data_IF_768814780030
#
_entry.id   IF_768814780030
#
_cell.length_a   1.000
_cell.length_b   1.000
_cell.length_c   1.000
_cell.angle_alpha   90.00
_cell.angle_beta   90.00
_cell.angle_gamma   90.00
#
_symmetry.space_group_name_H-M   'P 1'
#
loop_
_entity.id
_entity.type
_entity.pdbx_description
1 polymer ?
#
# COMPACT_ATOMS: atom_id res chain seq x y z
N UNK A 1 -4.90 -8.44 11.89
CA UNK A 1 -4.72 -7.55 12.68
C UNK A 1 -3.38 -7.36 11.63
N UNK A 2 -3.20 -6.31 11.18
CA UNK A 2 -1.72 -5.39 10.25
C UNK A 2 -0.22 -5.63 10.96
N UNK A 3 0.31 -6.80 10.33
CA UNK A 3 1.74 -6.86 10.69
C UNK A 3 2.64 -6.37 9.74
N UNK A 4 3.00 -5.05 10.21
CA UNK A 4 3.84 -3.93 9.66
C UNK A 4 5.16 -3.64 10.39
N UNK A 5 5.90 -3.97 9.83
CA UNK A 5 7.73 -3.06 10.45
C UNK A 5 8.23 -2.24 9.64
N UNK A 6 9.18 -1.11 9.95
CA UNK A 6 9.39 -0.07 8.79
C UNK A 6 11.33 -0.11 9.18
N UNK A 7 11.57 0.25 7.74
CA UNK A 7 13.05 0.86 7.67
C UNK A 7 12.99 2.50 8.53
N UNK A 8 14.32 2.56 8.51
CA UNK A 8 14.73 4.22 9.02
C UNK A 8 13.94 5.06 8.08
N UNK A 9 12.73 5.62 9.10
CA UNK A 9 12.14 6.61 7.87
C UNK A 9 10.37 6.32 7.96
N UNK A 10 10.09 6.95 7.27
CA UNK A 10 8.56 6.56 6.75
C UNK A 10 7.92 5.73 5.88
N UNK A 11 8.84 4.32 5.74
CA UNK A 11 9.16 3.28 5.02
C UNK A 11 8.75 2.04 5.70
N UNK A 12 7.98 1.07 5.35
CA UNK A 12 7.17 0.26 5.86
C UNK A 12 6.99 -1.27 5.23
N UNK A 13 7.32 -2.04 5.32
CA UNK A 13 6.62 -3.61 5.17
C UNK A 13 6.12 -4.16 6.03
N UNK A 14 5.60 -5.15 5.04
CA UNK A 14 5.08 -6.48 5.85
C UNK A 14 6.04 -7.24 6.23
N UNK A 15 5.15 -7.87 7.46
CA UNK A 15 5.68 -9.05 8.15
C UNK A 15 4.67 -10.52 8.14
N UNK A 16 3.91 -10.52 7.38
CA UNK A 16 2.73 -11.47 6.94
C UNK A 16 1.90 -10.72 5.95
N UNK A 17 1.31 -11.63 5.05
CA UNK A 17 0.31 -11.72 4.34
C UNK A 17 -0.69 -10.64 4.79
N UNK A 18 -1.29 -9.92 3.98
CA UNK A 18 -2.98 -9.25 3.83
C UNK A 18 -3.48 -9.99 2.87
N UNK A 19 -4.96 -10.05 2.67
CA UNK A 19 -5.44 -9.89 1.55
C UNK A 19 -6.99 -9.06 2.09
N UNK A 20 -7.55 -8.66 1.20
CA UNK A 20 -8.92 -8.00 1.12
C UNK A 20 -9.68 -8.99 0.36
N UNK A 21 -10.58 -9.51 0.87
CA UNK A 21 -12.35 -10.18 -0.12
C UNK A 21 -13.10 -8.88 -0.26
N UNK A 22 -13.78 -8.44 -1.34
CA UNK A 22 -15.31 -7.99 -1.41
C UNK A 22 -16.13 -8.12 -0.64
N UNK A 23 -16.69 -7.96 0.31
CA UNK A 23 -18.09 -8.13 0.58
C UNK A 23 -19.55 -8.95 -0.25
N UNK A 24 -20.10 -9.41 0.38
CA UNK A 24 -21.41 -9.84 -0.71
C UNK A 24 -21.64 -8.37 -1.32
N UNK A 25 -22.51 -8.17 -2.36
CA UNK A 25 -22.28 -7.28 -3.71
C UNK A 25 -21.74 -6.47 -3.32
N UNK A 26 -19.94 -6.55 -3.64
CA UNK A 26 -18.89 -5.83 -4.03
C UNK A 26 -18.42 -7.23 -5.30
N UNK A 27 -18.38 -7.88 -6.00
CA UNK A 27 -17.64 -9.25 -6.06
C UNK A 27 -17.27 -8.34 -7.90
N UNK A 28 -17.75 -7.60 -8.42
CA UNK A 28 -17.58 -7.10 -9.44
C UNK A 28 -15.72 -7.01 -9.49
N UNK A 29 -15.24 -6.86 -8.58
CA UNK A 29 -14.03 -6.90 -8.21
C UNK A 29 -13.38 -8.49 -7.67
N UNK A 30 -12.14 -8.94 -7.93
CA UNK A 30 -11.84 -9.74 -7.31
C UNK A 30 -11.11 -9.25 -6.24
N UNK A 31 -10.54 -10.61 -5.27
CA UNK A 31 -9.88 -10.59 -3.89
C UNK A 31 -8.88 -9.98 -4.51
N UNK A 32 -7.78 -9.58 -3.69
CA UNK A 32 -6.31 -9.16 -3.58
C UNK A 32 -5.23 -9.40 -2.12
N UNK A 33 -4.61 -9.98 -2.96
CA UNK A 33 -3.39 -10.71 -2.01
C UNK A 33 -2.16 -9.69 -1.95
N UNK A 34 -1.91 -9.37 -0.63
CA UNK A 34 -0.55 -8.16 -0.55
C UNK A 34 0.16 -9.58 0.09
N UNK A 35 1.82 -9.49 -0.67
CA UNK A 35 2.66 -10.67 -0.13
C UNK A 35 3.48 -10.24 1.18
N UNK A 36 4.08 -11.09 2.31
CA UNK A 36 4.74 -11.03 3.09
C UNK A 36 6.14 -9.77 2.49
N UNK A 37 6.85 -8.94 3.18
CA UNK A 37 7.88 -8.25 2.43
C UNK A 37 7.41 -7.22 1.69
N UNK A 38 5.94 -7.09 1.10
CA UNK A 38 6.00 -5.80 0.12
C UNK A 38 5.91 -4.76 0.80
N UNK A 39 6.50 -3.80 0.23
CA UNK A 39 6.85 -2.71 0.79
C UNK A 39 6.12 -1.19 0.32
N UNK A 40 5.79 -0.50 1.46
CA UNK A 40 4.61 0.76 1.47
C UNK A 40 5.58 1.65 1.88
N UNK A 41 5.11 3.19 1.63
CA UNK A 41 5.37 4.48 1.85
C UNK A 41 4.47 5.34 1.71
N UNK A 42 2.62 4.83 1.89
CA UNK A 42 1.74 5.81 2.12
C UNK A 42 1.62 6.96 1.28
N UNK A 43 2.57 6.99 0.41
CA UNK A 43 2.71 8.40 -0.68
C UNK A 43 1.58 8.29 -1.51
N UNK A 44 0.83 8.10 -1.59
CA UNK A 44 -0.59 7.56 -2.44
C UNK A 44 -1.43 8.75 -1.54
N UNK A 45 -1.80 8.76 -0.48
CA UNK A 45 -2.72 9.20 0.69
C UNK A 45 -2.09 10.39 0.94
N UNK A 46 -3.01 11.83 0.88
CA UNK A 46 -2.38 12.73 1.19
C UNK A 46 -1.78 12.85 2.58
N UNK A 47 -0.45 13.75 3.36
CA UNK A 47 -0.13 13.81 4.27
C UNK A 47 -1.15 14.35 5.52
N UNK A 48 -2.24 15.04 5.07
CA UNK A 48 -3.32 15.40 6.52
C UNK A 48 -3.71 14.32 7.19
N UNK A 49 -3.77 13.04 6.05
CA UNK A 49 -4.46 11.42 6.58
C UNK A 49 -3.58 10.73 7.17
N UNK A 50 -2.25 11.23 7.02
CA UNK A 50 -1.05 10.56 7.97
C UNK A 50 -1.34 10.29 9.13
N UNK A 51 -1.81 11.03 9.88
CA UNK A 51 -2.00 10.80 11.61
C UNK A 51 -2.77 9.12 11.84
N UNK A 52 -3.98 8.80 10.90
CA UNK A 52 -4.16 7.71 10.86
C UNK A 52 -3.88 6.59 10.46
N UNK A 53 -2.85 6.72 9.17
CA UNK A 53 -2.34 6.12 8.76
C UNK A 53 -0.92 4.96 10.02
N UNK A 54 -1.13 5.05 10.85
CA UNK A 54 -0.57 4.06 12.14
C UNK A 54 -0.58 2.76 11.79
N UNK A 55 -0.15 1.47 12.25
CA UNK A 55 0.00 0.64 12.15
C UNK A 55 -1.49 -0.05 12.63
N UNK A 56 -2.30 0.23 13.89
CA UNK A 56 -3.19 0.09 14.05
C UNK A 56 -4.05 1.26 13.46
N UNK A 57 -4.02 2.14 12.75
CA UNK A 57 -4.88 3.57 12.34
C UNK A 57 -5.97 2.38 11.15
N UNK A 58 -7.57 3.01 11.46
CA UNK A 58 -8.60 2.49 10.68
C UNK A 58 -8.67 2.41 9.46
N UNK A 59 -7.71 2.71 8.68
CA UNK A 59 -7.67 2.53 6.91
C UNK A 59 -6.24 2.11 6.30
N UNK A 60 -5.06 1.68 7.71
CA UNK A 60 -4.12 1.30 7.10
C UNK A 60 -3.94 0.08 6.23
N UNK A 61 -4.33 -0.54 7.21
CA UNK A 61 -4.98 -2.21 6.20
C UNK A 61 -5.52 -1.97 4.63
N UNK A 62 -6.13 -0.76 4.52
CA UNK A 62 -6.72 -0.70 3.18
C UNK A 62 -5.76 0.37 2.16
N UNK A 63 -4.86 1.42 2.99
CA UNK A 63 -3.88 1.69 2.69
C UNK A 63 -3.09 1.11 1.96
N UNK A 64 -2.00 -0.21 2.91
CA UNK A 64 -1.50 -1.06 2.08
C UNK A 64 -2.05 -1.99 0.93
N UNK A 65 -3.27 -2.32 0.79
CA UNK A 65 -3.74 -2.89 -0.27
C UNK A 65 -4.02 -2.58 -1.72
N UNK A 66 -4.14 -0.66 -1.60
CA UNK A 66 -4.37 0.31 -2.26
C UNK A 66 -2.70 0.63 -3.19
N UNK A 67 -1.78 0.25 -2.19
CA UNK A 67 -0.37 1.02 -2.48
C UNK A 67 0.14 -0.43 -2.87
N UNK A 68 -0.20 -1.59 -2.92
CA UNK A 68 0.16 -2.67 -3.61
C UNK A 68 -0.27 -2.52 -5.23
N UNK A 69 -1.93 -2.44 -5.30
CA UNK A 69 -2.03 -2.01 -6.49
C UNK A 69 -1.46 -0.77 -7.27
N UNK A 70 -1.33 0.24 -7.01
CA UNK A 70 -0.47 1.26 -7.04
C UNK A 70 0.80 0.71 -7.65
N UNK A 71 1.32 -0.26 -7.28
CA UNK A 71 3.10 -0.56 -7.33
C UNK A 71 2.32 -2.02 -8.81
N UNK A 72 2.18 -2.79 -8.37
CA UNK A 72 1.53 -3.84 -9.21
C UNK A 72 1.28 -3.48 -10.79
N UNK A 73 0.49 -2.56 -10.45
CA UNK A 73 -0.75 -1.97 -11.71
C UNK A 73 -1.12 -2.75 -12.14
N UNK A 74 -1.57 -3.94 -12.12
CA UNK A 74 -2.43 -5.32 -12.73
C UNK A 74 -3.65 -4.99 -13.18
N UNK A 75 -4.08 -3.80 -12.34
CA UNK A 75 -5.58 -3.13 -12.59
C UNK A 75 -5.45 -2.01 -12.74
N UNK A 76 -6.88 -1.30 -13.01
CA UNK A 76 -6.38 0.29 -13.96
C UNK A 76 -6.32 0.97 -12.09
N UNK A 77 -5.98 2.42 -12.33
CA UNK A 77 -6.06 2.88 -10.90
C UNK A 77 -7.11 3.16 -10.70
N UNK A 78 -8.38 3.73 -11.59
CA UNK A 78 -10.07 3.37 -10.93
C UNK A 78 -10.04 2.19 -10.42
N UNK A 79 -10.05 0.77 -10.24
CA UNK A 79 -9.98 -0.38 -9.95
C UNK A 79 -9.59 -0.12 -8.76
N UNK A 80 -8.23 0.02 -8.61
CA UNK A 80 -7.56 0.21 -7.42
C UNK A 80 -7.84 1.75 -6.01
N UNK A 81 -8.51 2.90 -6.39
CA UNK A 81 -9.09 3.60 -5.84
C UNK A 81 -10.48 2.97 -5.62
N UNK A 82 -11.18 2.16 -5.84
CA UNK A 82 -12.81 1.96 -6.08
C UNK A 82 -12.50 0.68 -4.59
N UNK A 83 -11.31 0.42 -4.97
CA UNK A 83 -11.16 -1.21 -4.00
C UNK A 83 -10.97 -0.27 -2.52
N UNK A 84 -9.77 0.81 -2.48
CA UNK A 84 -9.49 1.21 -1.72
C UNK A 84 -10.74 1.57 -0.78
N UNK A 85 -11.36 2.24 -1.48
CA UNK A 85 -12.75 2.78 -0.98
C UNK A 85 -13.74 1.87 -0.11
N UNK A 86 -13.88 0.76 -1.16
CA UNK A 86 -14.80 -0.69 -0.24
C UNK A 86 -14.00 -1.25 0.84
N UNK A 87 -12.73 -1.11 0.88
CA UNK A 87 -11.95 -1.66 1.91
C UNK A 87 -11.92 -0.92 2.84
N UNK A 88 -11.85 0.59 2.90
CA UNK A 88 -12.27 1.15 3.89
C UNK A 88 -13.70 0.90 4.45
N UNK A 89 -14.48 1.03 3.65
CA UNK A 89 -15.89 0.69 4.20
C UNK A 89 -16.12 -0.43 4.57
N UNK A 90 -15.69 -1.87 4.25
CA UNK A 90 -14.93 -2.75 5.24
C UNK A 90 -15.02 -2.80 6.52
N UNK A 91 -13.95 -2.09 6.65
CA UNK A 91 -13.35 -1.68 7.86
C UNK A 91 -13.92 -0.87 8.78
N UNK A 92 -14.91 -0.26 8.23
CA UNK A 92 -15.89 0.58 9.48
C UNK A 92 -15.51 2.04 9.11
N UNK A 93 -14.55 2.17 8.54
CA UNK A 93 -14.17 3.63 8.38
C UNK A 93 -15.47 5.02 8.28
N UNK A 94 -15.11 5.76 9.18
CA UNK A 94 -16.35 6.48 9.21
C UNK A 94 -16.62 7.30 7.40
N UNK A 95 -18.24 7.41 7.09
CA UNK A 95 -18.56 7.52 5.68
C UNK A 95 -17.79 9.52 4.35
N UNK A 96 -17.64 10.03 6.00
CA UNK A 96 -16.99 11.26 5.59
C UNK A 96 -15.11 11.13 5.61
N UNK A 97 -14.99 10.28 6.28
CA UNK A 97 -13.76 10.25 6.05
C UNK A 97 -13.42 9.66 4.54
N UNK A 98 -14.12 8.60 4.60
CA UNK A 98 -13.70 7.47 3.37
C UNK A 98 -14.10 8.26 1.60
N UNK A 99 -15.09 9.10 1.80
CA UNK A 99 -15.63 9.93 0.75
C UNK A 99 -14.15 11.17 0.23
N UNK A 100 -13.74 11.62 1.33
CA UNK A 100 -12.49 12.39 1.69
C UNK A 100 -11.35 11.85 1.30
N UNK A 101 -10.92 10.85 1.90
CA UNK A 101 -10.09 10.40 1.11
C UNK A 101 -9.67 10.08 -0.26
N UNK A 102 -11.10 9.34 -0.58
CA UNK A 102 -11.50 8.69 -1.90
C UNK A 102 -11.27 9.78 -2.93
N UNK A 103 -11.97 10.82 -2.75
CA UNK A 103 -11.92 12.30 -3.61
C UNK A 103 -10.87 12.75 -3.63
N UNK A 104 -9.84 12.32 -2.51
CA UNK A 104 -8.31 12.57 -2.68
C UNK A 104 -7.43 12.20 -3.63
N UNK A 105 -7.59 10.54 -3.10
CA UNK A 105 -6.97 9.60 -4.54
C UNK A 105 -6.81 9.96 -5.58
N UNK A 106 -8.83 10.28 -6.19
CA UNK A 106 -9.11 10.84 -7.28
C UNK A 106 -8.41 11.66 -7.98
N UNK A 107 -8.05 12.79 -7.19
CA UNK A 107 -7.95 14.26 -8.02
C UNK A 107 -6.49 13.97 -7.76
N UNK A 108 -5.88 13.23 -7.33
CA UNK A 108 -4.42 13.98 -7.33
C UNK A 108 -3.42 12.18 -7.17
N UNK A 109 -3.91 11.36 -6.94
CA UNK A 109 -3.62 10.05 -7.28
C UNK A 109 -2.60 9.83 -8.67
N UNK A 110 -3.12 10.29 -9.54
CA UNK A 110 -2.17 10.49 -11.09
C UNK A 110 -0.89 10.63 -11.34
N UNK A 111 -0.31 11.29 -10.04
CA UNK A 111 1.00 11.49 -10.04
C UNK A 111 1.82 10.20 -9.25
N UNK A 112 1.59 9.70 -8.49
CA UNK A 112 1.56 8.32 -7.86
C UNK A 112 1.62 7.27 -8.55
N UNK A 113 0.84 7.08 -9.40
CA UNK A 113 0.43 6.18 -10.37
C UNK A 113 1.46 5.91 -11.43
N UNK A 114 1.75 7.24 -11.89
CA UNK A 114 3.21 7.18 -12.83
C UNK A 114 4.20 7.06 -12.22
N UNK A 115 4.67 7.78 -10.87
CA UNK A 115 5.63 7.67 -10.16
C UNK A 115 6.48 5.65 -9.91
N UNK A 116 5.04 5.01 -9.29
CA UNK A 116 5.29 4.28 -9.62
C UNK A 116 5.80 3.38 -10.55
N UNK A 117 5.13 3.42 -12.01
CA UNK A 117 5.20 3.02 -13.47
C UNK A 117 6.50 3.35 -13.39
N UNK A 118 7.46 4.83 -13.47
CA UNK A 118 8.53 4.94 -13.60
C UNK A 118 9.45 3.98 -13.22
N UNK A 119 9.46 4.08 -11.29
CA UNK A 119 10.31 4.01 -10.29
C UNK A 119 10.00 2.03 -10.67
N UNK A 120 9.16 1.64 -11.33
CA UNK A 120 9.07 -0.01 -11.74
C UNK A 120 10.20 -0.20 -13.03
N UNK A 121 9.78 0.82 -13.78
CA UNK A 121 10.87 0.48 -15.36
C UNK A 121 12.15 0.91 -15.22
N UNK A 122 12.41 1.59 -13.95
CA UNK A 122 13.98 1.89 -13.83
C UNK A 122 14.65 0.66 -13.05
N UNK A 123 13.16 -0.08 -12.79
CA UNK A 123 13.82 -1.99 -11.74
C UNK A 123 13.74 -1.85 -10.63
N UNK A 124 13.46 -0.87 -9.77
CA UNK A 124 13.08 -0.78 -8.39
C UNK A 124 12.03 -1.76 -7.74
N UNK A 125 12.00 -2.47 -7.25
CA UNK A 125 11.30 -3.47 -6.49
C UNK A 125 11.36 -3.22 -5.02
N UNK A 126 9.80 -3.82 -4.78
CA UNK A 126 8.87 -3.82 -3.40
C UNK A 126 8.55 -4.41 -2.67
N UNK A 127 9.10 -5.84 -3.29
CA UNK A 127 8.83 -6.87 -2.10
C UNK A 127 10.18 -7.58 -1.68
N UNK A 128 9.97 -8.05 -0.95
CA UNK A 128 11.25 -8.54 0.18
C UNK A 128 11.27 -10.38 0.24
N UNK A 129 12.49 -10.85 -0.46
CA UNK A 129 12.73 -12.10 0.55
C UNK A 129 13.17 -12.32 1.48
N UNK A 130 13.76 -11.21 1.98
CA UNK A 130 14.18 -11.11 3.53
C UNK A 130 14.13 -9.66 3.98
N UNK A 131 13.48 -10.27 5.41
CA UNK A 131 13.10 -9.07 6.52
C UNK A 131 14.14 -8.40 7.14
N UNK A 132 14.76 -7.29 6.80
CA UNK A 132 15.25 -5.99 7.66
C UNK A 132 15.28 -6.79 9.24
N UNK A 133 16.51 -7.13 9.45
CA UNK A 133 16.84 -7.23 11.62
C UNK A 133 17.50 -5.97 12.19
N UNK A 134 18.15 -5.00 11.37
CA UNK A 134 18.58 -3.84 11.79
C UNK A 134 17.45 -3.20 11.88
N UNK A 135 16.98 -1.99 13.18
CA UNK A 135 15.80 -0.89 12.99
C UNK A 135 16.50 0.80 12.58
N UNK A 136 17.66 0.40 12.25
CA UNK A 136 18.55 1.48 11.29
C UNK A 136 18.59 1.69 10.16
N UNK A 137 18.77 0.67 9.05
CA UNK A 137 18.83 0.54 7.60
C UNK A 137 17.45 1.13 7.18
N UNK A 138 18.68 2.10 5.92
CA UNK A 138 17.43 3.18 5.33
C UNK A 138 16.63 2.14 4.31
N UNK A 139 16.01 2.58 3.89
CA UNK A 139 15.09 2.13 2.55
C UNK A 139 16.17 2.05 1.36
N UNK A 140 17.36 3.04 1.05
CA UNK A 140 18.20 3.08 0.02
C UNK A 140 19.38 2.49 0.11
N UNK A 141 19.56 2.25 1.40
CA UNK A 141 20.93 1.13 1.88
C UNK A 141 20.38 -0.30 1.31
N UNK A 142 19.11 -0.11 1.54
CA UNK A 142 18.49 -1.60 1.38
C UNK A 142 18.41 -1.74 -0.41
N UNK A 143 18.20 -1.24 -0.86
CA UNK A 143 18.29 -1.27 -2.25
C UNK A 143 18.72 -1.59 -2.51
N UNK A 144 20.10 -1.31 -2.44
CA UNK A 144 21.13 -1.79 -3.22
C UNK A 144 22.55 -3.13 -2.48
N UNK A 145 21.26 -4.06 -2.42
CA UNK A 145 21.69 -5.11 -1.64
C UNK A 145 21.24 -6.36 -2.76
N UNK A 146 22.28 -7.18 -2.92
CA UNK A 146 22.24 -8.17 -3.77
C UNK A 146 21.00 -8.89 -3.26
N UNK A 147 20.51 -9.70 -4.21
CA UNK A 147 19.41 -11.31 -3.54
C UNK A 147 18.29 -10.52 -2.37
N UNK A 148 17.86 -9.51 -2.37
CA UNK A 148 16.96 -9.47 -1.33
C UNK A 148 15.52 -9.21 -1.54
N UNK A 149 15.28 -9.24 -2.60
CA UNK A 149 13.78 -8.67 -3.47
C UNK A 149 13.70 -9.61 -4.33
N UNK A 150 12.26 -10.45 -4.12
CA UNK A 150 11.79 -11.38 -5.30
C UNK A 150 12.13 -11.01 -6.59
N UNK A 151 12.13 -11.73 -7.11
CA UNK A 151 12.90 -12.04 -9.26
C UNK A 151 11.54 -10.70 -9.53
#
# INVERSE_FOLDING_TARGET
MLRISRFRGPIYFLTAPISWTPNPGQEVYKAVTVPTGFVTDFASIPRIFWSALRPDGEYAYAAVVHDYLYWTQTRTRKEADHIFKMAMEDFEVGAVTVGTIYSAVRLGGESAWNDNAEKKAQGEKRVLTRLPQDPRITWDDWKQRPGVFAP
#
